data_IF_440702463467
#
_entry.id   IF_440702463467
#
_cell.length_a   1.000
_cell.length_b   1.000
_cell.length_c   1.000
_cell.angle_alpha   90.00
_cell.angle_beta   90.00
_cell.angle_gamma   90.00
#
_symmetry.space_group_name_H-M   'P 1'
#
loop_
_entity.id
_entity.type
_entity.pdbx_description
1 polymer ?
#
# COMPACT_ATOMS: atom_id res chain seq x y z
N UNK A 1 2.70 10.15 49.29
CA UNK A 1 2.05 8.87 49.02
C UNK A 1 1.73 8.70 47.50
N UNK A 2 2.40 8.50 46.49
CA UNK A 2 2.41 8.55 45.04
C UNK A 2 2.62 7.40 44.78
N UNK A 3 1.45 6.47 45.09
CA UNK A 3 0.99 4.99 44.32
C UNK A 3 -0.11 4.81 43.88
N UNK A 4 0.37 5.05 42.40
CA UNK A 4 -0.34 4.26 41.33
C UNK A 4 -0.12 4.94 40.31
N UNK A 5 1.26 4.32 39.15
CA UNK A 5 1.25 4.15 37.70
C UNK A 5 1.13 2.58 37.94
N UNK A 6 0.27 2.63 37.19
CA UNK A 6 -0.32 0.78 36.16
C UNK A 6 1.14 0.47 36.03
N UNK A 7 1.42 -0.42 35.94
CA UNK A 7 2.57 -1.64 35.20
C UNK A 7 1.85 -1.88 34.00
N UNK A 8 1.98 -1.16 32.94
CA UNK A 8 1.84 -1.11 31.60
C UNK A 8 2.93 -2.19 31.12
N UNK A 9 2.68 -3.45 31.56
CA UNK A 9 3.77 -4.78 30.95
C UNK A 9 3.51 -4.41 29.64
N UNK A 10 4.54 -3.68 28.65
CA UNK A 10 4.67 -3.99 27.11
C UNK A 10 5.39 -5.78 26.84
N UNK A 11 4.47 -6.15 26.42
CA UNK A 11 4.55 -7.94 25.89
C UNK A 11 5.75 -7.42 25.10
N UNK A 12 7.21 -7.50 25.08
CA UNK A 12 8.09 -7.85 24.06
C UNK A 12 7.96 -8.83 23.15
N UNK A 13 7.35 -7.64 21.62
CA UNK A 13 7.05 -8.45 20.56
C UNK A 13 8.27 -8.66 19.99
N UNK A 14 9.15 -9.95 20.11
CA UNK A 14 9.59 -10.97 19.35
C UNK A 14 10.42 -9.52 18.59
N UNK A 15 11.54 -9.14 18.42
CA UNK A 15 11.83 -8.39 17.10
C UNK A 15 12.07 -9.72 16.10
N UNK A 16 11.05 -9.91 15.80
CA UNK A 16 11.27 -10.89 14.33
C UNK A 16 11.91 -10.41 13.07
N UNK A 17 13.49 -10.63 13.23
CA UNK A 17 14.09 -9.97 12.19
C UNK A 17 13.58 -10.54 10.73
N UNK A 18 13.33 -9.19 10.27
CA UNK A 18 12.84 -9.71 9.29
C UNK A 18 14.12 -10.41 8.24
N UNK A 19 14.32 -11.53 7.99
CA UNK A 19 14.92 -12.44 7.43
C UNK A 19 14.19 -12.46 5.80
N UNK A 20 15.08 -11.79 5.22
CA UNK A 20 14.23 -11.30 3.68
C UNK A 20 15.82 -12.86 3.23
N UNK A 21 14.84 -13.94 3.62
CA UNK A 21 15.21 -15.26 3.06
C UNK A 21 15.54 -14.77 1.36
N UNK A 22 16.88 -14.87 0.70
CA UNK A 22 17.23 -14.78 -0.57
C UNK A 22 16.65 -15.98 -0.91
N UNK A 23 15.07 -16.23 -1.04
CA UNK A 23 14.68 -17.35 -2.13
C UNK A 23 14.67 -17.11 -3.29
N UNK A 24 15.66 -17.94 -3.97
CA UNK A 24 15.51 -18.19 -5.62
C UNK A 24 15.11 -17.18 -6.25
N UNK A 25 15.98 -15.86 -6.54
CA UNK A 25 14.83 -14.42 -7.40
C UNK A 25 14.32 -15.60 -8.62
N UNK A 26 13.38 -15.84 -9.03
CA UNK A 26 12.20 -15.58 -10.02
C UNK A 26 12.46 -14.57 -10.35
N UNK A 27 13.29 -14.07 -11.36
CA UNK A 27 13.37 -12.68 -12.09
C UNK A 27 12.21 -12.14 -12.96
N UNK A 28 10.97 -13.17 -12.40
CA UNK A 28 9.89 -12.74 -12.84
C UNK A 28 9.13 -11.28 -12.26
N UNK A 29 8.63 -10.44 -13.17
CA UNK A 29 7.92 -9.31 -12.34
C UNK A 29 6.76 -9.71 -11.46
N UNK A 30 6.86 -9.72 -10.22
CA UNK A 30 5.82 -10.46 -9.08
C UNK A 30 4.37 -9.00 -9.39
N UNK A 31 3.64 -9.49 -9.30
CA UNK A 31 2.18 -8.74 -9.57
C UNK A 31 1.12 -8.51 -8.54
N UNK A 32 1.80 -9.57 -7.78
CA UNK A 32 0.68 -9.77 -6.29
C UNK A 32 0.44 -8.44 -5.74
N UNK A 33 -0.69 -7.58 -5.54
CA UNK A 33 -1.59 -6.78 -4.62
C UNK A 33 -1.64 -5.65 -5.75
N UNK A 34 -1.53 -6.09 -6.97
CA UNK A 34 -1.39 -5.04 -7.97
C UNK A 34 -2.90 -4.96 -8.88
N UNK A 35 -3.14 -3.63 -8.89
CA UNK A 35 -4.69 -3.39 -9.51
C UNK A 35 -4.25 -2.11 -10.79
N UNK A 36 -4.34 -3.16 -12.11
CA UNK A 36 -4.59 -2.10 -12.97
C UNK A 36 -6.13 -1.36 -13.45
N UNK A 37 -5.77 -0.27 -13.55
CA UNK A 37 -7.10 1.09 -13.38
C UNK A 37 -6.79 1.62 -14.58
N UNK A 38 -8.20 2.32 -15.04
CA UNK A 38 -8.37 3.40 -16.25
C UNK A 38 -9.09 4.68 -15.68
N UNK A 39 -8.70 5.79 -16.11
CA UNK A 39 -9.98 7.03 -15.80
C UNK A 39 -10.36 6.61 -16.77
N UNK A 40 -11.73 6.59 -16.73
CA UNK A 40 -12.73 7.32 -17.84
C UNK A 40 -13.03 8.73 -17.98
N UNK A 41 -12.15 9.46 -18.37
CA UNK A 41 -12.14 10.97 -18.92
C UNK A 41 -12.18 11.16 -20.08
N UNK A 42 -12.58 12.33 -20.39
CA UNK A 42 -12.41 12.81 -21.90
C UNK A 42 -11.06 13.69 -21.96
N UNK A 43 -10.70 14.06 -20.47
CA UNK A 43 -9.75 15.49 -20.11
C UNK A 43 -8.28 14.40 -20.21
N UNK A 44 -7.47 14.96 -20.64
CA UNK A 44 -5.95 14.52 -20.57
C UNK A 44 -5.80 14.45 -18.26
N UNK A 45 -5.27 13.40 -18.35
CA UNK A 45 -4.72 13.17 -17.12
C UNK A 45 -3.46 13.38 -16.70
N UNK A 46 -3.42 14.70 -15.57
CA UNK A 46 -1.91 15.04 -15.18
C UNK A 46 -1.67 14.03 -14.02
N UNK A 47 -0.62 13.58 -14.44
CA UNK A 47 -0.16 11.91 -13.87
C UNK A 47 0.29 12.64 -12.17
N UNK A 48 1.35 13.79 -11.87
CA UNK A 48 1.58 13.78 -10.79
C UNK A 48 0.37 14.52 -9.99
N UNK A 49 -0.30 15.55 -10.50
CA UNK A 49 -1.47 15.35 -9.93
C UNK A 49 -2.78 14.75 -9.40
N UNK A 50 -3.27 13.89 -9.96
CA UNK A 50 -3.96 12.43 -10.14
C UNK A 50 -3.21 11.77 -8.61
N UNK A 51 -2.02 11.39 -8.73
CA UNK A 51 -0.96 10.66 -8.46
C UNK A 51 -1.08 11.45 -6.35
N UNK A 52 -0.96 12.12 -6.27
CA UNK A 52 -0.89 13.57 -5.17
C UNK A 52 -2.54 13.50 -4.88
N UNK A 53 -3.24 13.40 -5.62
CA UNK A 53 -4.78 13.65 -4.70
C UNK A 53 -4.52 11.76 -4.38
N UNK A 54 -4.81 11.12 -4.94
CA UNK A 54 -5.36 10.08 -4.76
C UNK A 54 -4.12 9.23 -3.42
N UNK A 55 -3.40 9.76 -3.24
CA UNK A 55 -2.30 9.45 -2.50
C UNK A 55 -2.67 10.51 -1.01
N UNK A 56 -3.62 11.30 -1.25
CA UNK A 56 -3.77 12.03 0.04
C UNK A 56 -5.56 11.66 0.59
N UNK A 57 -6.22 10.93 -0.56
CA UNK A 57 -6.97 10.40 -0.36
C UNK A 57 -7.10 9.00 0.63
N UNK A 58 -5.82 8.22 -0.09
CA UNK A 58 -5.24 6.84 0.51
C UNK A 58 -4.68 7.17 2.01
N UNK A 59 -5.47 6.66 2.95
CA UNK A 59 -4.88 6.96 4.63
C UNK A 59 -4.80 5.98 5.39
N UNK A 60 -4.17 4.24 4.05
CA UNK A 60 -4.14 3.30 4.66
C UNK A 60 -2.20 2.94 4.90
N UNK A 61 -2.15 2.02 6.43
CA UNK A 61 -1.07 2.01 7.10
C UNK A 61 0.13 1.59 5.95
N UNK A 62 -0.12 1.11 4.75
CA UNK A 62 1.08 0.81 3.61
C UNK A 62 1.47 1.75 2.53
N UNK A 63 0.58 2.50 2.22
CA UNK A 63 0.80 3.36 1.22
C UNK A 63 0.45 2.82 0.15
N UNK A 64 0.52 3.62 -1.02
CA UNK A 64 0.49 2.47 -2.76
C UNK A 64 1.52 3.31 -3.51
N UNK A 65 2.14 2.32 -4.49
CA UNK A 65 2.60 3.14 -5.64
C UNK A 65 2.21 3.07 -6.78
N UNK A 66 1.94 3.99 -7.63
CA UNK A 66 0.91 4.38 -8.72
C UNK A 66 2.17 4.38 -9.74
N UNK A 67 2.38 3.35 -10.83
CA UNK A 67 2.53 3.56 -11.73
C UNK A 67 2.21 3.85 -13.30
N UNK A 68 2.48 4.43 -14.02
CA UNK A 68 1.71 4.69 -15.55
C UNK A 68 2.13 3.42 -16.31
N UNK A 69 0.88 3.52 -17.30
CA UNK A 69 1.14 2.06 -18.10
C UNK A 69 0.55 2.61 -19.59
N UNK A 70 0.47 4.12 -19.51
CA UNK A 70 0.19 4.62 -20.96
C UNK A 70 -1.53 4.45 -21.33
N UNK A 71 -2.05 5.25 -22.30
CA UNK A 71 -3.60 5.58 -22.45
C UNK A 71 -4.24 5.48 -21.22
N UNK A 72 -4.15 6.42 -20.40
CA UNK A 72 -5.09 6.50 -19.32
C UNK A 72 -5.09 5.24 -18.35
N UNK A 73 -4.06 3.83 -18.19
CA UNK A 73 -4.03 3.26 -17.55
C UNK A 73 -3.01 3.25 -16.49
N UNK A 74 -2.96 2.70 -15.27
CA UNK A 74 -2.39 3.20 -13.97
C UNK A 74 -2.29 1.73 -13.53
N UNK A 75 -1.24 1.73 -13.01
CA UNK A 75 -0.75 0.40 -11.72
C UNK A 75 -0.70 0.84 -10.98
N UNK A 76 -1.87 0.56 -9.96
CA UNK A 76 -1.91 0.46 -8.24
C UNK A 76 -1.06 -0.25 -7.64
N UNK A 77 -0.05 -0.65 -6.61
CA UNK A 77 1.17 -1.41 -6.09
C UNK A 77 0.41 -1.20 -4.67
N UNK A 78 -0.12 -2.13 -4.08
CA UNK A 78 -0.56 -1.95 -2.59
C UNK A 78 0.64 -2.63 -1.86
N UNK A 79 1.29 -2.18 -0.79
CA UNK A 79 2.56 -2.84 -0.13
C UNK A 79 1.90 -3.64 1.30
N UNK A 80 0.66 -3.84 1.42
CA UNK A 80 0.09 -4.85 2.73
C UNK A 80 -1.34 -5.02 2.13
N UNK A 81 -1.26 -6.25 2.73
CA UNK A 81 -2.77 -7.04 2.16
C UNK A 81 -4.19 -6.73 2.99
N UNK A 82 -3.90 -5.92 4.13
CA UNK A 82 -5.57 -5.01 4.74
C UNK A 82 -5.78 -3.91 3.35
N UNK A 83 -4.89 -3.03 2.75
CA UNK A 83 -5.45 -2.27 2.12
C UNK A 83 -6.10 -2.69 0.94
N UNK A 84 -5.47 -3.94 0.15
CA UNK A 84 -6.08 -4.58 -1.14
C UNK A 84 -7.20 -5.47 -0.50
N UNK A 85 -7.26 -5.87 0.89
CA UNK A 85 -8.55 -6.19 1.32
C UNK A 85 -9.99 -5.34 1.43
N UNK A 86 -8.87 -3.67 1.74
CA UNK A 86 -9.77 -2.65 1.69
C UNK A 86 -10.45 -2.52 0.55
N UNK A 87 -9.64 -2.42 -0.56
CA UNK A 87 -9.79 -1.98 -1.84
C UNK A 87 -10.93 -3.29 -2.56
N UNK A 88 -10.83 -4.78 -2.38
CA UNK A 88 -12.00 -5.25 -2.67
C UNK A 88 -13.04 -5.31 -2.11
N UNK A 89 -12.90 -4.44 -1.31
CA UNK A 89 -14.68 -4.68 -0.73
C UNK A 89 -15.18 -3.34 -1.04
N UNK A 90 -14.28 -1.91 -0.75
CA UNK A 90 -15.15 -0.61 -0.85
C UNK A 90 -14.86 -0.28 -2.48
N UNK A 91 -14.32 -0.69 -2.99
CA UNK A 91 -13.88 -0.12 -4.17
C UNK A 91 -12.51 0.89 -3.95
N UNK A 92 -12.26 1.99 -5.07
CA UNK A 92 -11.03 2.51 -5.32
C UNK A 92 -11.73 3.95 -5.79
#
# INVERSE_FOLDING_TARGET
MEDYIASFSLEEVEEDSIQLGVESVDNGISYANCFARMFLTSSVVHFQAMRSTLANVWHHIGGVSISDLENDRFLFRFYFKVDVDWVERNGL
#
